data_IF_856686503661
#
_entry.id   IF_856686503661
#
_cell.length_a   1.000
_cell.length_b   1.000
_cell.length_c   1.000
_cell.angle_alpha   90.00
_cell.angle_beta   90.00
_cell.angle_gamma   90.00
#
_symmetry.space_group_name_H-M   'P 1'
#
loop_
_entity.id
_entity.type
_entity.pdbx_description
1 polymer ?
#
# COMPACT_ATOMS: atom_id res chain seq x y z
N UNK A 1 15.49 64.90 2.42
CA UNK A 1 15.43 63.85 1.11
C UNK A 1 14.65 64.46 0.27
N UNK A 2 15.05 64.84 -0.92
CA UNK A 2 14.10 65.37 -1.80
C UNK A 2 13.38 64.44 -1.99
N UNK A 3 12.21 64.89 -2.94
CA UNK A 3 10.77 64.66 -3.27
C UNK A 3 10.87 63.47 -4.25
N UNK A 4 11.95 63.68 -4.80
CA UNK A 4 12.48 62.59 -6.01
C UNK A 4 12.64 61.05 -5.40
N UNK A 5 13.43 61.23 -3.93
CA UNK A 5 13.58 59.82 -3.59
C UNK A 5 12.28 59.49 -3.03
N UNK A 6 11.45 59.85 -2.85
CA UNK A 6 9.98 59.45 -1.80
C UNK A 6 9.07 59.01 -3.28
N UNK A 7 9.22 59.53 -4.66
CA UNK A 7 8.36 59.15 -5.72
C UNK A 7 8.82 57.93 -6.02
N UNK A 8 10.52 57.57 -6.01
CA UNK A 8 10.76 56.63 -6.53
C UNK A 8 10.51 55.09 -5.73
N UNK A 9 10.74 55.74 -4.60
CA UNK A 9 10.11 54.55 -3.51
C UNK A 9 8.63 54.25 -3.84
N UNK A 10 7.91 55.05 -3.48
CA UNK A 10 6.36 54.63 -4.36
C UNK A 10 6.26 54.02 -5.13
N UNK A 11 7.14 54.14 -6.27
CA UNK A 11 6.59 53.64 -7.95
C UNK A 11 7.44 52.00 -7.67
N UNK A 12 7.97 52.19 -7.06
CA UNK A 12 9.20 50.62 -6.79
C UNK A 12 7.99 49.87 -6.28
N UNK A 13 7.54 50.01 -4.90
CA UNK A 13 6.49 48.94 -4.51
C UNK A 13 5.32 48.40 -5.01
N UNK A 14 4.49 49.81 -5.58
CA UNK A 14 4.03 49.52 -6.37
C UNK A 14 3.03 48.17 -7.55
N UNK A 15 5.23 48.38 -8.21
CA UNK A 15 5.18 47.46 -9.33
C UNK A 15 5.83 46.09 -8.92
N UNK A 16 6.60 45.88 -7.56
CA UNK A 16 6.34 44.83 -7.31
C UNK A 16 4.66 44.12 -6.20
N UNK A 17 4.18 44.90 -6.19
CA UNK A 17 2.69 44.32 -5.31
C UNK A 17 1.87 43.65 -6.61
N UNK A 18 2.35 44.00 -7.98
CA UNK A 18 1.23 43.65 -9.15
C UNK A 18 1.76 42.73 -9.21
N UNK A 19 3.11 42.30 -9.65
CA UNK A 19 3.73 41.02 -9.70
C UNK A 19 3.38 39.88 -9.12
N UNK A 20 3.36 40.35 -7.66
CA UNK A 20 2.73 39.22 -6.50
C UNK A 20 1.41 38.77 -6.66
N UNK A 21 0.70 39.55 -7.38
CA UNK A 21 -0.77 38.89 -7.40
C UNK A 21 -1.07 38.29 -8.87
N UNK A 22 -0.75 38.65 -9.57
CA UNK A 22 -0.69 37.40 -10.98
C UNK A 22 0.10 36.37 -11.10
N UNK A 23 0.80 36.37 -10.00
CA UNK A 23 1.55 34.95 -9.68
C UNK A 23 1.29 33.91 -8.68
N UNK A 24 0.63 34.26 -7.83
CA UNK A 24 -0.80 33.32 -6.70
C UNK A 24 -2.00 33.02 -7.58
N UNK A 25 -2.29 33.77 -8.67
CA UNK A 25 -3.75 33.20 -9.15
C UNK A 25 -4.23 32.48 -10.05
N UNK A 26 -2.73 32.29 -10.73
CA UNK A 26 -2.32 31.15 -12.06
C UNK A 26 -2.30 29.56 -11.26
N UNK A 27 -1.68 29.72 -10.54
CA UNK A 27 -1.56 28.23 -9.23
C UNK A 27 -2.75 27.88 -8.91
N UNK A 28 -3.56 28.50 -8.53
CA UNK A 28 -4.96 28.15 -7.91
C UNK A 28 -5.53 27.31 -8.67
N UNK A 29 -5.53 27.89 -10.24
CA UNK A 29 -6.32 27.19 -11.07
C UNK A 29 -6.26 25.31 -11.42
N UNK A 30 -5.09 25.27 -11.22
CA UNK A 30 -4.48 23.58 -11.44
C UNK A 30 -5.84 22.79 -10.09
N UNK A 31 -6.59 23.44 -10.27
CA UNK A 31 -7.88 22.00 -9.67
C UNK A 31 -7.75 21.03 -10.25
N UNK A 32 -7.52 19.82 -9.33
CA UNK A 32 -7.52 19.08 -10.04
C UNK A 32 -8.80 18.63 -10.77
N UNK A 33 -7.92 18.41 -12.50
CA UNK A 33 -9.11 17.89 -13.34
C UNK A 33 -9.54 16.83 -13.39
N UNK A 34 -9.05 15.73 -12.20
CA UNK A 34 -9.51 14.73 -12.39
C UNK A 34 -10.33 14.11 -11.29
N UNK A 35 -11.74 13.84 -11.17
CA UNK A 35 -12.94 13.69 -9.94
C UNK A 35 -12.59 12.10 -9.74
N UNK A 36 -11.78 11.65 -8.79
CA UNK A 36 -11.88 10.42 -8.08
C UNK A 36 -12.96 9.95 -7.07
N UNK A 37 -13.50 8.42 -7.56
CA UNK A 37 -14.55 8.06 -7.06
C UNK A 37 -14.28 6.67 -6.55
N UNK A 38 -14.77 6.46 -5.45
CA UNK A 38 -14.46 4.80 -5.09
C UNK A 38 -15.85 4.06 -4.89
N UNK A 39 -15.86 3.48 -6.22
CA UNK A 39 -17.28 2.50 -6.43
C UNK A 39 -17.69 1.10 -5.00
N UNK A 40 -16.32 0.54 -5.07
CA UNK A 40 -16.86 -0.27 -4.13
C UNK A 40 -15.36 -0.63 -3.66
N UNK A 41 -15.33 -1.04 -1.91
CA UNK A 41 -13.55 -1.69 -1.32
C UNK A 41 -13.61 -2.76 -0.72
N UNK A 42 -13.00 -3.94 -0.89
CA UNK A 42 -12.90 -4.84 0.22
C UNK A 42 -11.32 -4.59 1.04
N UNK A 43 -11.40 -4.86 2.05
CA UNK A 43 -9.94 -4.51 2.92
C UNK A 43 -10.19 -6.22 4.08
N UNK A 44 -8.68 -6.46 3.95
CA UNK A 44 -8.75 -7.63 4.91
C UNK A 44 -7.10 -7.12 6.05
N UNK A 45 -7.34 -7.18 7.23
CA UNK A 45 -6.19 -7.04 8.03
C UNK A 45 -6.25 -7.98 8.95
N UNK A 46 -4.91 -8.60 9.28
CA UNK A 46 -4.34 -9.24 9.92
C UNK A 46 -3.71 -8.58 11.30
N UNK A 47 -4.61 -8.63 12.60
CA UNK A 47 -3.47 -8.53 14.05
C UNK A 47 -3.41 -9.61 14.92
N UNK A 48 -2.77 -10.04 15.33
CA UNK A 48 -2.31 -10.99 16.47
C UNK A 48 -2.88 -10.75 17.63
N UNK A 49 -3.58 -11.26 18.21
CA UNK A 49 -4.25 -11.04 19.98
C UNK A 49 -3.26 -10.64 21.13
N UNK A 50 -1.96 -11.14 20.84
CA UNK A 50 -0.85 -10.52 21.36
C UNK A 50 0.09 -10.63 20.67
N UNK A 51 0.46 -9.27 19.67
CA UNK A 51 1.32 -9.14 19.04
C UNK A 51 1.03 -7.75 18.55
N UNK A 52 2.71 -7.20 17.96
CA UNK A 52 2.52 -5.37 17.92
C UNK A 52 2.78 -5.55 15.43
N UNK A 53 2.60 -6.78 15.46
CA UNK A 53 2.19 -7.04 13.60
C UNK A 53 0.81 -6.60 13.56
N UNK A 54 0.79 -5.63 12.60
CA UNK A 54 -0.64 -5.43 11.44
C UNK A 54 -0.23 -5.09 10.28
N UNK A 55 -0.99 -6.33 9.49
CA UNK A 55 -0.63 -6.21 7.98
C UNK A 55 -2.36 -5.80 7.60
N UNK A 56 -3.14 -5.23 6.33
CA UNK A 56 -3.73 -4.52 5.81
C UNK A 56 -3.60 -5.11 4.50
N UNK A 57 -4.63 -5.07 3.81
CA UNK A 57 -4.73 -5.25 2.32
C UNK A 57 -6.04 -4.61 2.09
N UNK A 58 -5.67 -3.57 0.64
CA UNK A 58 -7.29 -3.25 0.64
C UNK A 58 -7.22 -2.65 -0.71
N UNK A 59 -8.31 -3.59 -1.65
CA UNK A 59 -9.27 -3.22 -2.78
C UNK A 59 -9.96 -2.36 -3.01
N UNK A 60 -9.62 -1.09 -3.73
CA UNK A 60 -10.62 -0.26 -4.37
C UNK A 60 -11.01 -0.22 -6.00
N UNK A 61 -11.76 -0.23 -6.07
CA UNK A 61 -12.59 0.21 -7.26
C UNK A 61 -12.94 1.61 -7.99
N UNK A 62 -12.36 1.30 -8.51
CA UNK A 62 -12.27 3.10 -8.77
C UNK A 62 -12.62 3.68 -9.63
N UNK A 63 -13.03 4.93 -9.87
CA UNK A 63 -13.57 5.60 -11.20
C UNK A 63 -12.53 6.90 -11.02
N UNK A 64 -11.56 7.30 -12.25
CA UNK A 64 -10.97 8.39 -12.58
C UNK A 64 -12.03 8.93 -13.80
N UNK A 65 -12.09 10.35 -13.43
CA UNK A 65 -12.84 10.78 -14.54
C UNK A 65 -12.12 12.15 -14.81
N UNK A 66 -11.72 12.21 -15.71
CA UNK A 66 -10.89 13.91 -16.67
C UNK A 66 -12.35 14.90 -16.77
N UNK A 67 -12.49 15.55 -15.99
CA UNK A 67 -13.19 16.80 -15.93
C UNK A 67 -12.85 17.89 -17.52
N UNK A 68 -12.20 17.97 -18.19
CA UNK A 68 -11.58 18.38 -19.12
C UNK A 68 -12.32 18.03 -20.40
N UNK A 69 -11.59 16.69 -20.73
CA UNK A 69 -12.49 15.80 -21.55
C UNK A 69 -13.32 15.06 -21.68
N UNK A 70 -13.96 14.91 -20.37
CA UNK A 70 -15.00 14.20 -20.12
C UNK A 70 -15.04 12.70 -19.90
N UNK A 71 -13.06 12.44 -19.93
CA UNK A 71 -13.18 10.94 -20.29
C UNK A 71 -13.05 10.41 -18.57
N UNK A 72 -13.47 8.96 -19.21
CA UNK A 72 -13.41 8.18 -17.33
C UNK A 72 -12.40 7.24 -17.43
N UNK A 73 -12.08 6.26 -16.82
CA UNK A 73 -11.05 5.24 -16.67
C UNK A 73 -11.62 4.75 -15.32
N UNK A 74 -11.45 3.15 -15.36
CA UNK A 74 -11.85 2.33 -14.77
C UNK A 74 -10.53 1.49 -14.18
N UNK A 75 -10.52 1.23 -12.79
CA UNK A 75 -9.43 0.05 -12.19
C UNK A 75 -9.61 -0.27 -11.01
N UNK A 76 -8.85 -1.22 -9.98
CA UNK A 76 -8.37 -1.36 -9.20
C UNK A 76 -6.96 -0.65 -8.57
N UNK A 77 -7.19 -0.09 -7.46
CA UNK A 77 -6.74 0.36 -6.33
C UNK A 77 -5.50 -1.10 -5.71
N UNK A 78 -4.79 -1.39 -5.62
CA UNK A 78 -4.49 -2.30 -4.38
C UNK A 78 -3.69 -1.47 -3.23
N UNK A 79 -3.40 -1.52 -2.33
CA UNK A 79 -2.78 -0.66 -1.46
C UNK A 79 -2.85 -1.93 0.19
N UNK A 80 -1.38 -2.05 0.26
CA UNK A 80 -0.85 -3.01 0.95
C UNK A 80 -0.02 -2.22 2.18
N UNK A 81 -0.35 -2.37 3.78
CA UNK A 81 0.84 -1.70 4.68
C UNK A 81 0.91 -2.88 5.33
N UNK A 82 2.07 -2.46 6.10
CA UNK A 82 2.66 -3.47 6.79
C UNK A 82 3.39 -2.99 7.84
N UNK A 83 3.08 -2.89 9.55
CA UNK A 83 4.26 -2.80 10.09
C UNK A 83 4.31 -3.88 11.65
N UNK A 84 5.96 -4.07 10.99
CA UNK A 84 6.57 -5.13 12.10
C UNK A 84 7.25 -4.39 13.15
N UNK A 85 7.57 -5.19 14.03
CA UNK A 85 9.09 -4.91 15.12
C UNK A 85 9.81 -5.22 15.10
N UNK A 86 10.81 -5.14 14.91
CA UNK A 86 12.00 -6.06 14.93
C UNK A 86 12.98 -5.44 16.13
N UNK A 87 13.95 -6.69 16.84
CA UNK A 87 14.59 -6.50 17.84
C UNK A 87 15.62 -5.72 16.46
N UNK A 88 16.09 -4.80 17.75
CA UNK A 88 17.48 -4.06 16.80
C UNK A 88 18.56 -4.06 17.62
N UNK A 89 18.39 -3.99 18.95
CA UNK A 89 19.43 -4.56 19.66
C UNK A 89 19.04 -5.33 21.47
N UNK A 90 20.35 -5.66 21.88
CA UNK A 90 20.20 -5.90 23.30
C UNK A 90 21.43 -5.10 23.92
N UNK A 91 20.87 -4.52 24.69
CA UNK A 91 22.52 -4.44 26.11
C UNK A 91 22.21 -4.77 27.14
N UNK A 92 23.00 -5.13 28.01
CA UNK A 92 23.46 -5.66 29.05
C UNK A 92 24.00 -4.37 29.89
N UNK A 93 23.42 -3.86 31.21
CA UNK A 93 23.90 -3.06 32.00
C UNK A 93 24.34 -4.09 33.43
N UNK A 94 25.67 -3.76 33.84
CA UNK A 94 25.92 -3.94 34.98
C UNK A 94 26.04 -3.17 36.30
N UNK A 95 25.29 -3.25 37.28
CA UNK A 95 25.46 -2.15 38.70
C UNK A 95 25.80 -3.17 39.72
N UNK A 96 27.06 -2.49 39.86
CA UNK A 96 27.42 -2.78 41.23
C UNK A 96 27.22 -1.55 42.65
N UNK A 97 26.48 -2.15 43.58
CA UNK A 97 26.18 -1.09 44.92
C UNK A 97 25.93 -2.27 45.75
N UNK A 98 27.21 -1.73 46.45
CA UNK A 98 27.69 -1.91 47.56
C UNK A 98 27.61 -3.63 47.80
N UNK A 99 28.30 -4.90 47.39
CA UNK A 99 28.38 -6.16 47.73
C UNK A 99 27.00 -6.42 46.92
N UNK A 100 26.10 -6.19 46.03
CA UNK A 100 25.24 -6.74 45.52
C UNK A 100 25.72 -6.27 43.48
N UNK A 101 25.92 -7.41 43.08
CA UNK A 101 25.98 -7.50 41.58
C UNK A 101 24.33 -7.30 40.61
N UNK A 102 23.74 -6.74 40.26
CA UNK A 102 23.10 -6.68 39.13
C UNK A 102 23.08 -6.91 37.88
N UNK A 103 22.42 -7.61 37.11
CA UNK A 103 22.81 -7.87 35.58
C UNK A 103 21.34 -7.46 34.93
N UNK A 104 20.73 -6.21 34.27
CA UNK A 104 20.06 -5.84 33.39
C UNK A 104 19.98 -5.92 32.36
N UNK A 105 18.74 -6.29 31.22
CA UNK A 105 18.98 -6.93 30.15
C UNK A 105 18.10 -6.09 29.39
N UNK A 106 18.06 -4.96 28.43
CA UNK A 106 17.33 -4.44 27.65
C UNK A 106 17.50 -5.06 26.45
N UNK A 107 16.40 -5.37 25.66
CA UNK A 107 16.04 -5.50 24.43
C UNK A 107 15.33 -3.92 23.48
N UNK A 108 16.04 -3.44 22.67
CA UNK A 108 15.83 -1.95 21.84
C UNK A 108 14.38 -2.67 20.44
N UNK A 109 13.51 -2.28 20.55
CA UNK A 109 12.51 -2.90 19.48
C UNK A 109 12.67 -1.37 18.22
N UNK A 110 12.68 -1.91 17.23
CA UNK A 110 12.22 -1.12 15.82
C UNK A 110 10.99 -1.05 15.56
N UNK A 111 10.68 -0.57 15.19
CA UNK A 111 9.18 -0.11 14.22
C UNK A 111 9.23 -0.27 12.76
N UNK A 112 9.13 -1.33 11.88
CA UNK A 112 9.17 -0.67 10.74
C UNK A 112 8.12 -0.88 10.35
N UNK A 113 7.55 0.58 9.12
CA UNK A 113 6.09 0.23 8.39
C UNK A 113 6.68 0.31 6.76
N UNK A 114 6.05 -0.61 6.06
CA UNK A 114 6.36 -0.52 4.85
C UNK A 114 4.26 -0.66 4.26
N UNK A 115 4.36 0.49 3.15
CA UNK A 115 3.25 0.68 2.07
C UNK A 115 3.67 0.37 0.83
N UNK A 116 2.97 -0.67 0.21
CA UNK A 116 2.95 -0.64 -1.25
C UNK A 116 1.58 -0.35 -2.13
N UNK A 117 1.56 0.53 -2.77
CA UNK A 117 0.37 0.89 -3.44
C UNK A 117 0.49 0.95 -5.39
N UNK A 118 -0.68 0.48 -5.89
CA UNK A 118 -0.71 -0.03 -7.77
C UNK A 118 -1.72 0.20 -7.86
N UNK A 119 -2.08 0.74 -9.06
CA UNK A 119 -3.32 0.73 -10.37
C UNK A 119 -2.99 0.05 -11.14
N UNK A 120 -4.35 -1.16 -10.92
CA UNK A 120 -4.69 -2.22 -11.91
C UNK A 120 -5.48 -2.13 -12.67
N UNK A 121 -5.06 -1.74 -14.28
CA UNK A 121 -6.28 -1.84 -15.52
C UNK A 121 -6.84 -2.86 -15.62
N UNK A 122 -7.67 -2.87 -16.51
CA UNK A 122 -8.54 -3.72 -16.86
C UNK A 122 -7.63 -5.35 -17.80
N UNK A 123 -6.41 -5.36 -18.18
CA UNK A 123 -5.65 -6.23 -18.38
C UNK A 123 -5.19 -6.77 -17.50
N UNK A 124 -4.49 -5.67 -16.45
CA UNK A 124 -3.88 -6.29 -15.31
C UNK A 124 -4.93 -7.81 -14.83
N UNK A 125 -6.01 -6.52 -14.50
CA UNK A 125 -7.23 -7.49 -13.67
C UNK A 125 -7.42 -8.87 -14.24
N UNK A 126 -7.33 -8.98 -15.73
CA UNK A 126 -7.92 -9.77 -16.58
C UNK A 126 -6.85 -11.37 -16.43
N UNK A 127 -5.49 -10.67 -16.22
CA UNK A 127 -4.53 -11.40 -15.92
C UNK A 127 -4.01 -12.45 -14.91
N UNK A 128 -4.71 -11.46 -13.84
CA UNK A 128 -4.27 -11.85 -12.43
C UNK A 128 -5.45 -12.69 -12.16
N UNK A 129 -7.08 -12.93 -12.68
CA UNK A 129 -7.38 -13.64 -12.60
C UNK A 129 -7.69 -14.95 -13.59
N UNK A 130 -7.05 -14.80 -14.49
CA UNK A 130 -6.56 -15.95 -14.96
C UNK A 130 -5.57 -16.79 -14.27
N UNK A 131 -4.63 -16.27 -14.15
CA UNK A 131 -3.45 -17.10 -13.14
C UNK A 131 -4.06 -17.33 -11.63
N UNK A 132 -4.99 -16.84 -10.91
CA UNK A 132 -5.45 -17.04 -9.66
C UNK A 132 -6.20 -18.80 -10.07
N UNK A 133 -7.38 -18.46 -10.90
CA UNK A 133 -8.45 -19.58 -11.34
C UNK A 133 -7.09 -20.75 -11.92
N UNK A 134 -5.73 -20.50 -12.25
CA UNK A 134 -4.89 -21.95 -13.12
C UNK A 134 -4.80 -22.02 -10.98
N UNK A 135 -3.72 -21.58 -10.58
CA UNK A 135 -3.59 -21.70 -9.46
C UNK A 135 -4.15 -22.66 -8.13
N UNK A 136 -5.53 -21.95 -8.06
CA UNK A 136 -6.15 -22.52 -7.32
C UNK A 136 -6.90 -23.89 -7.65
N UNK A 137 -6.14 -24.55 -8.97
CA UNK A 137 -6.94 -26.25 -8.60
C UNK A 137 -5.95 -26.93 -8.48
N UNK A 138 -4.29 -26.24 -7.98
CA UNK A 138 -3.05 -26.86 -6.99
C UNK A 138 -2.89 -26.92 -5.82
N UNK A 139 -4.20 -26.00 -5.14
CA UNK A 139 -4.32 -25.93 -3.89
C UNK A 139 -4.83 -27.39 -3.20
N UNK A 140 -5.99 -28.19 -3.72
CA UNK A 140 -5.86 -29.33 -3.18
C UNK A 140 -4.58 -30.12 -3.32
N UNK A 141 -3.17 -30.39 -3.94
CA UNK A 141 -2.74 -31.00 -4.06
C UNK A 141 -1.72 -30.90 -2.90
N UNK A 142 -0.74 -31.67 -2.34
CA UNK A 142 0.12 -31.51 -1.10
C UNK A 142 1.49 -31.37 -2.19
N UNK A 143 2.34 -30.55 -1.46
CA UNK A 143 3.44 -30.21 -2.54
C UNK A 143 4.54 -31.17 -1.56
N UNK A 144 5.53 -32.01 -1.58
CA UNK A 144 7.00 -32.19 -0.67
C UNK A 144 7.53 -31.73 -0.53
N UNK A 145 8.13 -30.49 -0.94
CA UNK A 145 8.76 -29.11 -0.71
C UNK A 145 8.03 -28.04 -0.52
N UNK A 146 8.62 -26.99 0.01
CA UNK A 146 7.99 -25.38 -0.26
C UNK A 146 8.14 -25.36 -1.61
N UNK A 147 6.56 -24.64 -1.75
CA UNK A 147 6.76 -24.46 -2.81
C UNK A 147 5.73 -22.88 -3.55
N UNK A 148 5.78 -22.38 -3.93
CA UNK A 148 5.45 -21.06 -4.32
C UNK A 148 5.08 -20.79 -6.20
N UNK A 149 3.82 -20.25 -6.27
CA UNK A 149 2.98 -20.15 -7.42
C UNK A 149 3.01 -18.31 -7.20
N UNK A 150 3.78 -17.59 -8.09
CA UNK A 150 3.08 -16.51 -8.42
C UNK A 150 3.34 -15.90 -9.69
N UNK A 151 2.48 -14.55 -10.01
CA UNK A 151 3.26 -14.32 -10.85
C UNK A 151 3.14 -12.49 -10.76
N UNK A 152 3.64 -12.01 -11.20
CA UNK A 152 4.08 -10.29 -11.07
C UNK A 152 3.12 -9.45 -12.39
N UNK A 153 2.96 -8.71 -11.88
CA UNK A 153 2.17 -7.59 -12.83
C UNK A 153 3.00 -5.95 -12.84
N UNK A 154 2.98 -6.17 -13.95
CA UNK A 154 3.96 -4.63 -13.84
C UNK A 154 5.25 -4.74 -12.81
N UNK A 155 6.16 -5.54 -12.65
CA UNK A 155 7.21 -5.13 -11.96
C UNK A 155 6.83 -4.93 -10.12
N UNK A 156 6.05 -4.16 -9.96
CA UNK A 156 5.37 -3.47 -8.96
C UNK A 156 4.46 -4.32 -7.76
N UNK A 157 3.76 -5.13 -8.65
CA UNK A 157 2.45 -6.31 -7.72
C UNK A 157 3.08 -7.44 -8.08
N UNK A 158 3.01 -8.59 -7.16
CA UNK A 158 2.94 -10.04 -7.07
C UNK A 158 1.79 -10.48 -6.25
N UNK A 159 1.17 -11.46 -7.03
CA UNK A 159 0.76 -12.00 -6.04
C UNK A 159 0.39 -13.37 -6.48
N UNK A 160 -0.15 -14.12 -5.76
CA UNK A 160 0.42 -15.68 -5.79
C UNK A 160 0.02 -17.20 -4.60
N UNK A 161 -0.11 -18.20 -4.74
CA UNK A 161 0.15 -18.69 -3.70
C UNK A 161 1.23 -19.82 -2.58
N UNK A 162 1.12 -19.80 -1.86
CA UNK A 162 2.65 -20.39 -0.83
C UNK A 162 1.80 -21.73 -0.12
N UNK A 163 2.84 -22.93 -0.68
CA UNK A 163 2.55 -23.85 0.41
C UNK A 163 4.24 -23.76 1.06
N UNK A 164 3.94 -24.59 2.21
CA UNK A 164 5.08 -24.79 3.43
C UNK A 164 4.43 -26.21 4.21
N UNK A 165 4.87 -27.16 3.74
CA UNK A 165 4.69 -28.11 4.33
C UNK A 165 5.02 -28.56 5.76
N UNK A 166 5.76 -27.51 6.20
CA UNK A 166 6.44 -27.47 7.92
C UNK A 166 5.23 -26.66 8.39
N UNK A 167 4.43 -26.21 8.02
CA UNK A 167 3.41 -25.88 8.68
C UNK A 167 2.90 -25.92 9.67
N UNK A 168 1.98 -26.24 10.65
CA UNK A 168 0.83 -26.92 11.45
C UNK A 168 -0.39 -26.68 11.12
N UNK A 169 -0.48 -25.51 10.13
CA UNK A 169 -1.95 -25.49 10.10
C UNK A 169 -2.68 -26.81 9.09
N UNK A 170 -4.04 -26.97 9.29
CA UNK A 170 -4.82 -28.21 8.71
C UNK A 170 -4.41 -28.42 6.77
N UNK A 171 -4.79 -26.31 6.52
CA UNK A 171 -4.26 -26.01 5.33
C UNK A 171 -2.92 -25.41 4.85
N UNK A 172 -2.42 -26.33 3.88
CA UNK A 172 -0.86 -25.35 4.54
C UNK A 172 -0.77 -24.30 3.50
N UNK A 173 -1.34 -23.93 2.22
CA UNK A 173 -1.58 -23.67 1.41
C UNK A 173 -1.86 -22.35 1.95
N UNK A 174 -1.17 -20.65 1.45
CA UNK A 174 -1.65 -19.50 1.80
C UNK A 174 -1.83 -18.72 0.60
N UNK A 175 -2.28 -17.89 0.64
CA UNK A 175 -2.59 -16.67 -0.44
C UNK A 175 -1.25 -15.59 0.36
N UNK A 176 -0.26 -15.02 -1.12
CA UNK A 176 0.59 -13.95 -0.96
C UNK A 176 0.40 -12.84 -1.86
N UNK A 177 0.40 -11.48 -1.25
CA UNK A 177 0.21 -10.29 -2.38
C UNK A 177 1.57 -9.58 -1.71
N UNK A 178 2.28 -8.84 -2.51
CA UNK A 178 3.19 -7.93 -2.56
C UNK A 178 3.60 -7.03 -3.43
N UNK A 179 3.37 -5.76 -2.98
CA UNK A 179 3.40 -4.49 -3.37
C UNK A 179 4.52 -3.54 -2.98
N UNK A 180 5.49 -3.19 -3.29
CA UNK A 180 6.70 -2.54 -3.49
C UNK A 180 7.55 -3.34 -2.14
N UNK A 181 7.28 -2.89 -1.10
CA UNK A 181 8.73 -3.38 -0.06
C UNK A 181 7.50 -4.26 0.84
N UNK A 182 6.06 -4.11 0.82
CA UNK A 182 5.23 -4.47 1.75
C UNK A 182 4.59 -6.02 1.31
N UNK A 183 4.46 -7.05 1.86
CA UNK A 183 4.13 -8.06 1.73
C UNK A 183 2.63 -8.66 2.73
N UNK A 184 1.96 -9.27 2.23
CA UNK A 184 0.65 -9.42 3.27
C UNK A 184 0.44 -11.23 2.94
N UNK A 185 0.25 -11.84 3.91
CA UNK A 185 0.31 -13.50 3.68
C UNK A 185 -1.25 -13.83 4.30
N UNK A 186 -2.06 -14.82 3.94
CA UNK A 186 -3.18 -15.46 4.49
C UNK A 186 -3.53 -16.17 3.91
N UNK A 187 -4.07 -17.02 4.41
CA UNK A 187 -4.46 -18.62 5.21
C UNK A 187 -5.66 -18.55 4.03
N UNK A 188 -5.62 -19.68 3.16
CA UNK A 188 -6.25 -19.85 2.07
C UNK A 188 -7.42 -19.60 2.53
N UNK A 189 -8.39 -19.87 3.21
CA UNK A 189 -9.96 -20.19 3.59
C UNK A 189 -10.31 -18.38 3.86
N UNK A 190 -9.69 -17.48 4.43
CA UNK A 190 -9.79 -16.04 4.64
C UNK A 190 -9.47 -15.96 2.79
N UNK A 191 -8.62 -16.47 2.42
CA UNK A 191 -8.39 -14.98 1.34
C UNK A 191 -9.49 -15.30 -0.03
N UNK A 192 -10.18 -16.49 -0.05
CA UNK A 192 -11.30 -16.71 -0.93
C UNK A 192 -12.35 -15.53 -0.94
N UNK A 193 -12.66 -14.64 0.37
CA UNK A 193 -13.76 -14.11 0.30
C UNK A 193 -12.72 -12.48 -0.64
N UNK A 194 -11.30 -12.64 -0.79
CA UNK A 194 -11.03 -11.67 -1.56
C UNK A 194 -10.91 -11.42 -2.95
N UNK A 195 -10.59 -12.73 -3.21
CA UNK A 195 -10.46 -13.33 -4.24
C UNK A 195 -11.69 -13.05 -5.29
N UNK A 196 -13.39 -13.48 -4.25
CA UNK A 196 -14.54 -13.30 -4.94
C UNK A 196 -14.83 -12.05 -5.28
N UNK A 197 -14.24 -10.88 -4.57
CA UNK A 197 -14.38 -9.26 -4.45
C UNK A 197 -13.76 -9.04 -5.59
N UNK A 198 -12.36 -9.50 -5.95
CA UNK A 198 -11.33 -8.99 -7.32
C UNK A 198 -12.01 -9.68 -8.22
N UNK A 199 -13.05 -10.86 -8.42
CA UNK A 199 -13.93 -11.35 -9.51
C UNK A 199 -15.16 -10.76 -9.97
N UNK A 200 -15.53 -10.13 -9.06
CA UNK A 200 -16.60 -8.89 -8.93
C UNK A 200 -15.96 -7.63 -9.64
N UNK A 201 -14.96 -7.01 -9.36
CA UNK A 201 -14.18 -6.04 -9.73
C UNK A 201 -13.60 -6.31 -10.99
N UNK A 202 -13.43 -7.09 -11.41
CA UNK A 202 -12.98 -7.36 -13.25
C UNK A 202 -13.86 -7.35 -13.91
N UNK A 203 -15.35 -8.10 -13.27
CA UNK A 203 -16.46 -8.57 -13.90
C UNK A 203 -17.19 -6.81 -14.61
N UNK A 204 -16.77 -5.82 -13.20
CA UNK A 204 -17.30 -4.80 -13.63
C UNK A 204 -16.47 -3.64 -14.98
N UNK A 205 -14.89 -4.09 -14.71
CA UNK A 205 -14.22 -3.38 -15.78
C UNK A 205 -14.45 -4.20 -16.82
N UNK A 206 -14.75 -5.41 -16.84
CA UNK A 206 -15.10 -6.14 -18.30
C UNK A 206 -16.37 -5.19 -19.34
N UNK A 207 -17.23 -5.29 -18.33
CA UNK A 207 -18.67 -4.43 -18.93
C UNK A 207 -18.60 -2.71 -19.12
N UNK A 208 -17.49 -2.36 -18.50
CA UNK A 208 -17.23 -0.62 -17.98
C UNK A 208 -16.10 -0.57 -19.14
#
# INVERSE_FOLDING_TARGET
MSNITLKLLLSSFLIISSTFKSYTQENLNSINKVKYTILDSDSKSFRPFFGTDFREITFKLIELKNLETDSTIYGVEVNINTREIIQAGTSIAFANVSNLWGVSTSTTYNNIEKSGYIFLDKNDMNNILNFLNEIIRFSNQPQEKFTLYKISVRDKFQIGMVYDPETNNNNKWEFVFEANDAAYRMKYDKGFSLLLSLSKFNKFLNEN
#
